data_IF_095191838007
#
_entry.id   IF_095191838007
#
_cell.length_a   1.000
_cell.length_b   1.000
_cell.length_c   1.000
_cell.angle_alpha   90.00
_cell.angle_beta   90.00
_cell.angle_gamma   90.00
#
_symmetry.space_group_name_H-M   'P 1'
#
loop_
_entity.id
_entity.type
_entity.pdbx_description
1 polymer ?
#
# COMPACT_ATOMS: atom_id res chain seq x y z
N UNK A 1 5.13 6.91 3.76
CA UNK A 1 3.11 6.66 2.47
C UNK A 1 2.35 7.16 3.82
N UNK A 2 0.88 7.40 3.25
CA UNK A 2 -0.17 6.97 3.80
C UNK A 2 -0.90 6.27 3.56
N UNK A 3 -1.36 5.45 4.14
CA UNK A 3 -2.57 4.69 3.53
C UNK A 3 -4.02 5.06 3.97
N UNK A 4 -4.68 4.94 3.03
CA UNK A 4 -5.94 5.33 3.08
C UNK A 4 -7.28 4.28 2.10
N UNK A 5 -8.32 4.00 3.10
CA UNK A 5 -9.38 2.98 2.39
C UNK A 5 -10.20 4.18 2.25
N UNK A 6 -10.99 3.88 0.59
CA UNK A 6 -11.61 4.66 0.52
C UNK A 6 -12.87 4.51 1.10
N UNK A 7 -14.08 5.58 1.03
CA UNK A 7 -14.78 6.45 1.84
C UNK A 7 -14.77 5.40 3.60
N UNK A 8 -13.80 5.29 4.13
CA UNK A 8 -13.73 4.81 5.48
C UNK A 8 -12.08 5.84 6.04
N UNK A 9 -10.94 6.03 5.47
CA UNK A 9 -10.24 7.10 6.07
C UNK A 9 -8.73 6.45 5.73
N UNK A 10 -7.79 7.61 6.52
CA UNK A 10 -6.54 7.16 6.91
C UNK A 10 -6.38 6.22 7.91
N UNK A 11 -5.54 4.64 7.73
CA UNK A 11 -5.48 3.98 8.39
C UNK A 11 -3.90 3.07 8.53
N UNK A 12 -2.82 3.78 8.04
CA UNK A 12 -1.77 3.68 8.27
C UNK A 12 -0.64 4.20 7.61
N UNK A 13 0.64 3.75 7.81
CA UNK A 13 1.91 4.66 7.62
C UNK A 13 2.57 3.74 7.69
N UNK A 14 3.59 3.70 6.28
CA UNK A 14 5.05 3.24 6.47
C UNK A 14 5.90 3.70 5.11
N UNK A 15 6.86 3.06 5.29
CA UNK A 15 7.75 3.53 4.40
C UNK A 15 8.33 2.42 3.22
N UNK A 16 8.23 2.95 1.74
CA UNK A 16 8.19 1.93 0.84
C UNK A 16 9.58 1.43 1.03
N UNK A 17 10.48 0.30 0.83
CA UNK A 17 11.38 -0.43 1.32
C UNK A 17 12.18 -0.76 0.11
N UNK A 18 11.42 -0.48 -1.00
CA UNK A 18 11.85 -1.20 -1.93
C UNK A 18 11.15 -0.98 -3.65
N UNK A 19 11.94 -0.96 -4.50
CA UNK A 19 11.21 -0.90 -6.31
C UNK A 19 9.99 -1.83 -6.49
N UNK A 20 9.10 -1.35 -7.05
CA UNK A 20 8.09 -2.18 -7.26
C UNK A 20 8.22 -3.28 -7.81
N UNK A 21 7.82 -4.52 -8.11
CA UNK A 21 8.15 -5.63 -8.67
C UNK A 21 6.47 -6.42 -8.92
N UNK A 22 6.49 -6.71 -10.45
CA UNK A 22 5.84 -7.99 -10.80
C UNK A 22 5.27 -9.09 -9.71
N UNK A 23 3.99 -9.32 -9.38
CA UNK A 23 3.44 -10.24 -8.15
C UNK A 23 4.73 -11.46 -8.29
N UNK A 24 4.38 -12.08 -9.52
CA UNK A 24 5.49 -13.25 -9.34
C UNK A 24 6.68 -13.39 -8.78
N UNK A 25 7.44 -12.16 -8.99
CA UNK A 25 8.75 -11.96 -8.74
C UNK A 25 9.19 -11.27 -6.89
N UNK A 26 7.89 -10.70 -6.59
CA UNK A 26 8.06 -9.94 -5.48
C UNK A 26 8.71 -10.68 -4.29
N UNK A 27 9.80 -10.15 -3.76
CA UNK A 27 10.17 -10.65 -2.52
C UNK A 27 10.04 -9.62 -1.24
N UNK A 28 9.79 -10.01 -0.25
CA UNK A 28 9.21 -9.53 0.65
C UNK A 28 10.40 -9.78 2.25
N UNK A 29 10.80 -9.11 3.18
CA UNK A 29 11.23 -9.09 3.75
C UNK A 29 9.90 -9.32 4.97
N UNK A 30 10.39 -10.45 5.87
CA UNK A 30 8.93 -11.07 6.79
C UNK A 30 10.01 -11.43 8.08
N UNK A 31 9.71 -11.35 9.26
CA UNK A 31 10.39 -11.86 10.25
C UNK A 31 12.07 -11.56 9.97
N UNK A 32 12.87 -10.72 9.07
CA UNK A 32 13.73 -10.55 9.25
C UNK A 32 14.36 -11.51 7.80
N UNK A 33 13.50 -12.15 6.93
CA UNK A 33 14.12 -12.95 6.20
C UNK A 33 13.01 -12.66 5.02
N UNK A 34 14.02 -12.58 3.58
CA UNK A 34 13.49 -12.49 2.64
C UNK A 34 12.42 -13.89 2.04
N UNK A 35 11.39 -13.83 1.59
CA UNK A 35 10.20 -14.20 1.33
C UNK A 35 9.19 -14.08 0.11
N UNK A 36 9.29 -15.18 -1.09
CA UNK A 36 8.42 -14.84 -2.16
C UNK A 36 6.95 -14.37 -1.49
N UNK A 37 6.42 -13.22 -2.29
CA UNK A 37 5.11 -13.11 -1.45
C UNK A 37 3.74 -14.16 -1.92
N UNK A 38 3.88 -14.59 -3.38
CA UNK A 38 3.40 -15.84 -3.48
C UNK A 38 3.47 -17.05 -2.41
N UNK A 39 4.46 -17.05 -1.65
CA UNK A 39 4.58 -18.14 -0.56
C UNK A 39 4.58 -18.09 1.22
N UNK A 40 3.90 -16.77 0.89
CA UNK A 40 3.08 -16.17 1.60
C UNK A 40 1.81 -16.40 2.57
N UNK A 41 1.59 -16.98 4.04
CA UNK A 41 0.46 -17.54 4.35
C UNK A 41 -0.58 -16.15 4.93
N UNK A 42 -1.20 -15.81 3.91
CA UNK A 42 -2.07 -14.39 3.70
C UNK A 42 -3.35 -14.69 5.00
N UNK A 43 -3.99 -13.63 5.13
CA UNK A 43 -5.05 -13.50 6.08
C UNK A 43 -6.12 -12.84 5.37
N UNK A 44 -6.45 -13.60 4.33
CA UNK A 44 -7.26 -13.70 3.55
C UNK A 44 -7.08 -13.96 2.53
N UNK A 45 -8.78 -14.11 1.40
CA UNK A 45 -8.33 -14.63 -0.05
C UNK A 45 -7.62 -14.00 -0.99
N UNK A 46 -6.41 -14.28 -1.84
CA UNK A 46 -5.70 -13.48 -2.73
C UNK A 46 -5.69 -14.30 -4.00
N UNK A 47 -6.05 -13.61 -5.05
CA UNK A 47 -6.21 -14.41 -5.94
C UNK A 47 -5.66 -13.77 -7.15
N UNK A 48 -4.61 -14.01 -7.81
CA UNK A 48 -3.63 -12.99 -8.71
C UNK A 48 -4.31 -12.72 -9.95
N UNK A 49 -4.81 -11.37 -10.34
CA UNK A 49 -5.13 -11.02 -11.23
C UNK A 49 -4.27 -10.75 -12.66
N UNK A 50 -3.86 -12.09 -13.22
CA UNK A 50 -3.19 -11.89 -14.17
C UNK A 50 -2.43 -13.00 -14.76
N UNK A 51 -2.61 -13.76 -16.41
CA UNK A 51 -1.98 -14.57 -16.70
C UNK A 51 -0.77 -14.08 -17.06
N UNK A 52 0.73 -14.43 -17.65
CA UNK A 52 1.62 -14.02 -17.93
C UNK A 52 1.44 -12.83 -18.81
N UNK A 53 2.86 -11.65 -18.94
CA UNK A 53 2.41 -10.72 -19.61
C UNK A 53 2.29 -11.08 -21.02
N UNK A 54 1.05 -10.66 -21.74
CA UNK A 54 0.58 -10.52 -22.87
C UNK A 54 2.04 -10.02 -23.94
N UNK A 55 2.62 -10.55 -24.41
CA UNK A 55 3.93 -9.94 -25.03
C UNK A 55 3.69 -9.85 -26.03
N UNK A 56 2.35 -10.10 -27.00
CA UNK A 56 2.00 -10.01 -28.29
C UNK A 56 1.08 -8.46 -27.98
N UNK A 57 0.60 -7.62 -27.09
CA UNK A 57 -0.01 -6.61 -27.50
C UNK A 57 0.61 -5.44 -26.43
N UNK A 58 1.83 -5.67 -26.01
CA UNK A 58 2.83 -4.74 -25.68
C UNK A 58 2.90 -3.98 -24.64
N UNK A 59 1.04 -4.57 -23.60
CA UNK A 59 0.86 -3.79 -22.48
C UNK A 59 1.34 -5.07 -21.45
N UNK A 60 2.00 -4.24 -20.42
CA UNK A 60 2.44 -4.94 -19.29
C UNK A 60 0.96 -4.76 -18.22
N UNK A 61 0.05 -5.89 -18.20
CA UNK A 61 -1.14 -5.86 -17.55
C UNK A 61 -1.11 -6.83 -16.18
N UNK A 62 0.43 -7.42 -15.91
CA UNK A 62 0.87 -7.77 -14.37
C UNK A 62 0.16 -7.06 -13.32
N UNK A 63 0.07 -7.88 -12.10
CA UNK A 63 -0.01 -7.20 -11.01
C UNK A 63 1.27 -6.63 -10.51
N UNK A 64 1.60 -5.68 -10.11
CA UNK A 64 2.88 -4.82 -9.53
C UNK A 64 2.37 -4.99 -8.07
N UNK A 65 3.65 -4.75 -7.62
CA UNK A 65 3.62 -5.21 -5.62
C UNK A 65 4.88 -3.66 -5.24
N UNK A 66 4.11 -2.81 -4.45
CA UNK A 66 4.94 -1.93 -4.01
C UNK A 66 5.41 -2.92 -2.16
N UNK A 67 6.71 -2.77 -1.96
CA UNK A 67 7.30 -3.76 -0.69
C UNK A 67 7.10 -1.95 0.19
N UNK A 68 6.08 -2.32 1.56
CA UNK A 68 6.05 -1.54 2.34
C UNK A 68 6.38 -1.83 3.77
N UNK A 69 7.40 -1.29 4.18
CA UNK A 69 7.40 -1.35 5.93
C UNK A 69 6.43 -0.65 6.85
N UNK A 70 5.94 -1.22 7.53
CA UNK A 70 4.83 -0.31 8.18
C UNK A 70 5.42 -0.11 9.61
N UNK A 71 5.28 1.58 10.12
CA UNK A 71 5.77 2.01 11.18
C UNK A 71 4.21 2.22 12.05
N UNK A 72 2.92 2.25 11.57
CA UNK A 72 1.80 2.30 12.64
C UNK A 72 0.60 2.25 11.45
N UNK A 73 0.14 1.40 12.10
CA UNK A 73 -1.62 1.46 11.39
C UNK A 73 -2.28 0.62 12.83
N UNK A 74 -3.89 1.51 12.25
CA UNK A 74 -4.88 1.50 13.55
C UNK A 74 -5.86 0.47 12.74
N UNK A 75 -6.87 -0.13 13.74
CA UNK A 75 -8.01 -0.78 13.27
C UNK A 75 -9.12 0.17 12.03
N UNK A 76 -9.94 -0.24 11.16
CA UNK A 76 -10.95 0.21 10.03
C UNK A 76 -11.95 0.83 10.81
N UNK A 77 -12.21 0.79 12.14
CA UNK A 77 -12.94 1.62 13.10
C UNK A 77 -12.21 3.02 13.74
N UNK A 78 -11.06 2.58 13.75
CA UNK A 78 -9.79 3.98 14.06
C UNK A 78 -9.82 4.95 13.12
N UNK A 79 -9.99 4.91 11.64
CA UNK A 79 -9.71 4.81 10.92
C UNK A 79 -10.06 6.40 10.73
N UNK A 80 -8.75 7.34 10.36
CA UNK A 80 -8.90 9.54 10.31
C UNK A 80 -9.83 9.76 9.21
N UNK A 81 -11.19 10.64 9.15
CA UNK A 81 -11.29 11.20 7.78
C UNK A 81 -11.97 12.44 8.46
N UNK A 82 -11.92 13.54 7.82
CA UNK A 82 -12.27 14.65 8.04
C UNK A 82 -12.58 15.99 6.83
N UNK A 83 -13.19 16.28 6.99
CA UNK A 83 -14.19 17.39 5.75
C UNK A 83 -12.56 17.97 5.39
N UNK A 84 -12.38 18.07 3.76
CA UNK A 84 -11.42 18.99 3.88
C UNK A 84 -10.30 18.20 3.39
N UNK A 85 -10.18 16.43 4.08
CA UNK A 85 -9.08 15.30 3.56
C UNK A 85 -9.19 15.51 2.48
N UNK A 86 -7.67 15.16 1.59
CA UNK A 86 -7.48 14.54 0.28
C UNK A 86 -7.47 13.18 0.28
N UNK A 87 -8.08 12.53 -0.65
CA UNK A 87 -7.18 11.14 -0.64
C UNK A 87 -7.34 10.73 -1.82
N UNK A 88 -6.26 10.30 -3.13
CA UNK A 88 -6.64 9.71 -4.25
C UNK A 88 -7.46 8.14 -4.17
N UNK A 89 -8.14 8.04 -5.39
CA UNK A 89 -9.00 6.82 -5.68
C UNK A 89 -7.74 5.82 -6.31
N UNK A 90 -7.05 5.97 -6.85
CA UNK A 90 -5.80 5.32 -7.71
C UNK A 90 -4.98 4.88 -6.68
N UNK A 91 -4.00 3.84 -7.41
CA UNK A 91 -3.00 3.21 -6.35
C UNK A 91 -2.23 4.26 -5.39
N UNK A 92 -1.55 5.26 -5.86
CA UNK A 92 -0.72 6.15 -5.24
C UNK A 92 -0.59 7.62 -5.72
N UNK A 93 -0.68 8.68 -4.97
CA UNK A 93 0.07 9.88 -5.65
C UNK A 93 0.94 10.46 -4.46
N UNK A 94 1.65 11.89 -4.86
CA UNK A 94 2.31 12.49 -3.51
C UNK A 94 1.37 13.31 -3.23
N UNK A 95 1.10 12.97 -2.35
CA UNK A 95 -0.07 13.64 -0.74
C UNK A 95 1.17 15.03 -0.59
N UNK A 96 0.15 16.29 -1.42
CA UNK A 96 0.69 17.81 -1.10
C UNK A 96 -0.42 18.48 -0.02
N UNK A 97 -1.71 18.24 0.18
CA UNK A 97 -2.17 18.71 0.69
C UNK A 97 -2.04 18.76 2.54
N UNK A 98 -1.37 20.00 2.71
CA UNK A 98 -0.72 20.21 3.88
C UNK A 98 -1.41 19.94 5.35
N UNK A 99 -2.78 19.92 5.31
CA UNK A 99 -3.81 20.24 6.00
C UNK A 99 -4.47 18.61 6.47
N UNK A 100 -4.23 17.94 5.33
CA UNK A 100 -4.52 16.07 5.42
C UNK A 100 -3.06 15.53 6.02
N UNK A 101 -1.59 16.15 5.49
CA UNK A 101 -0.40 15.78 6.15
C UNK A 101 -0.24 15.94 7.55
N UNK A 102 -0.62 17.21 8.16
CA UNK A 102 0.02 17.53 9.31
C UNK A 102 -1.32 16.89 10.46
N UNK A 103 -2.61 16.97 10.43
CA UNK A 103 -3.62 16.16 10.76
C UNK A 103 -3.38 14.59 10.95
N UNK A 104 -2.85 13.70 9.75
CA UNK A 104 -2.64 11.97 9.97
C UNK A 104 -1.36 12.04 10.10
N UNK A 105 -0.26 12.75 10.09
CA UNK A 105 0.99 12.94 10.51
C UNK A 105 0.79 12.89 12.35
N UNK A 106 -0.08 13.88 12.90
CA UNK A 106 -0.57 13.69 14.30
C UNK A 106 -1.55 12.53 14.93
N UNK A 107 -1.92 11.99 14.14
CA UNK A 107 -2.68 10.39 14.43
C UNK A 107 -1.66 9.75 14.64
N UNK A 108 -0.86 9.01 13.49
CA UNK A 108 0.06 8.64 13.55
C UNK A 108 1.74 8.37 14.36
N UNK A 109 1.67 10.17 15.33
CA UNK A 109 2.64 10.60 16.33
C UNK A 109 3.92 10.53 15.27
N UNK A 110 3.69 11.05 14.12
CA UNK A 110 5.33 10.91 13.14
C UNK A 110 5.36 12.68 12.84
N UNK A 111 6.36 13.31 13.31
CA UNK A 111 6.74 14.64 13.38
C UNK A 111 7.86 15.13 13.29
#
# INVERSE_FOLDING_TARGET
MFTHIPKTGYVGVGTVSGEPQPFEDAVLAVDGESRRMADLRLKGSYRPHGGPADEERGEDRREWVVPVDWERAVPREEALWRTGFFANQNSACKLRARFTIEEVSRLFGIG
#
